data_IF_510598037050
#
_entry.id   IF_510598037050
#
_cell.length_a   1.000
_cell.length_b   1.000
_cell.length_c   1.000
_cell.angle_alpha   90.00
_cell.angle_beta   90.00
_cell.angle_gamma   90.00
#
_symmetry.space_group_name_H-M   'P 1'
#
loop_
_entity.id
_entity.type
_entity.pdbx_description
1 polymer ?
#
# COMPACT_ATOMS: atom_id res chain seq x y z
N UNK A 1 -0.41 23.06 -28.20
CA UNK A 1 0.89 22.96 -27.98
C UNK A 1 0.75 21.22 -28.64
N UNK A 2 1.63 20.83 -29.46
CA UNK A 2 1.82 19.56 -30.14
C UNK A 2 2.30 18.33 -29.40
N UNK A 3 2.52 16.88 -29.35
CA UNK A 3 2.63 16.41 -28.25
C UNK A 3 4.13 16.20 -28.27
N UNK A 4 4.86 16.38 -29.59
CA UNK A 4 6.24 16.44 -29.73
C UNK A 4 6.49 18.15 -29.05
N UNK A 5 6.24 19.01 -28.99
CA UNK A 5 6.42 20.43 -27.70
C UNK A 5 6.12 20.16 -26.34
N UNK A 6 5.31 19.34 -26.17
CA UNK A 6 4.99 18.56 -24.62
C UNK A 6 6.19 17.75 -24.63
N UNK A 7 6.45 17.05 -25.28
CA UNK A 7 7.55 15.91 -24.43
C UNK A 7 9.32 16.75 -24.42
N UNK A 8 9.30 17.94 -25.42
CA UNK A 8 10.63 18.87 -25.06
C UNK A 8 10.57 19.40 -23.45
N UNK A 9 9.42 19.86 -23.55
CA UNK A 9 9.30 20.86 -22.58
C UNK A 9 8.92 19.79 -21.06
N UNK A 10 8.99 18.84 -21.65
CA UNK A 10 8.79 18.05 -20.14
C UNK A 10 9.93 17.23 -20.08
N UNK A 11 10.36 16.83 -20.87
CA UNK A 11 11.83 16.47 -20.63
C UNK A 11 13.10 17.30 -19.71
N UNK A 12 12.72 18.72 -19.84
CA UNK A 12 13.45 19.47 -18.64
C UNK A 12 12.88 19.82 -18.13
N UNK A 13 11.94 19.29 -17.39
CA UNK A 13 11.59 19.11 -16.44
C UNK A 13 11.91 18.11 -14.99
N UNK A 14 12.45 18.88 -14.04
CA UNK A 14 13.31 17.86 -13.58
C UNK A 14 12.35 16.68 -12.53
N UNK A 15 11.43 17.65 -12.19
CA UNK A 15 9.88 15.75 -11.59
C UNK A 15 9.96 14.98 -12.75
N UNK A 16 9.53 15.48 -14.09
CA UNK A 16 8.96 14.26 -14.70
C UNK A 16 10.06 13.38 -14.63
N UNK A 17 11.11 13.43 -15.15
CA UNK A 17 12.56 13.35 -15.18
C UNK A 17 12.56 11.95 -13.84
N UNK A 18 12.66 12.84 -12.53
CA UNK A 18 12.44 12.14 -11.51
C UNK A 18 11.69 11.26 -11.52
N UNK A 19 10.64 11.47 -11.42
CA UNK A 19 9.47 10.46 -11.86
C UNK A 19 9.71 9.23 -12.47
N UNK A 20 10.08 9.67 -13.69
CA UNK A 20 10.38 8.47 -14.80
C UNK A 20 11.65 7.78 -14.73
N UNK A 21 12.74 8.22 -13.97
CA UNK A 21 13.86 7.40 -13.32
C UNK A 21 13.35 6.39 -12.11
N UNK A 22 12.85 7.25 -11.21
CA UNK A 22 12.53 6.07 -9.80
C UNK A 22 11.16 5.26 -10.10
N UNK A 23 10.15 5.63 -11.11
CA UNK A 23 9.76 4.16 -11.29
C UNK A 23 9.92 2.99 -12.08
N UNK A 24 10.88 3.21 -13.41
CA UNK A 24 12.07 2.65 -13.77
C UNK A 24 12.70 1.86 -12.72
N UNK A 25 13.06 2.43 -12.04
CA UNK A 25 14.52 1.69 -10.98
C UNK A 25 13.55 1.22 -10.23
N UNK A 26 12.14 1.61 -9.61
CA UNK A 26 11.38 0.82 -8.75
C UNK A 26 10.93 -0.76 -9.93
N UNK A 27 10.58 -0.22 -11.14
CA UNK A 27 10.09 -1.72 -11.70
C UNK A 27 10.98 -2.86 -11.74
N UNK A 28 12.39 -2.11 -12.12
CA UNK A 28 13.09 -3.11 -12.49
C UNK A 28 13.84 -3.92 -11.47
N UNK A 29 14.27 -3.03 -9.91
CA UNK A 29 14.20 -4.22 -8.65
C UNK A 29 13.19 -4.72 -8.13
N UNK A 30 12.08 -4.65 -8.50
CA UNK A 30 10.75 -5.01 -7.97
C UNK A 30 11.25 -6.69 -8.81
N UNK A 31 11.36 -6.42 -10.39
CA UNK A 31 10.47 -7.55 -10.75
C UNK A 31 11.94 -8.69 -11.53
N UNK A 32 13.02 -7.82 -11.33
CA UNK A 32 14.49 -8.80 -12.21
C UNK A 32 15.08 -9.28 -10.85
N UNK A 33 15.28 -9.04 -9.54
CA UNK A 33 16.03 -9.26 -8.73
C UNK A 33 15.25 -9.72 -7.02
N UNK A 34 16.02 -10.59 -6.34
CA UNK A 34 15.89 -11.14 -5.47
C UNK A 34 15.37 -10.45 -3.79
N UNK A 35 14.19 -10.82 -3.63
CA UNK A 35 13.25 -11.00 -2.22
C UNK A 35 13.55 -11.12 -1.51
N UNK A 36 13.47 -12.78 -1.31
CA UNK A 36 14.27 -13.50 -0.02
C UNK A 36 15.56 -14.01 -0.42
N UNK A 37 16.39 -13.97 0.74
CA UNK A 37 17.38 -14.92 0.78
C UNK A 37 16.90 -16.05 1.80
N UNK A 38 17.44 -17.14 1.58
CA UNK A 38 17.52 -18.48 2.65
C UNK A 38 19.10 -18.64 2.12
N UNK A 39 19.77 -19.58 3.01
CA UNK A 39 20.76 -20.59 3.29
C UNK A 39 21.31 -21.19 1.85
N UNK A 40 20.25 -22.08 1.46
CA UNK A 40 20.78 -22.53 0.07
C UNK A 40 19.77 -21.76 -1.06
N UNK A 41 19.13 -20.94 -1.06
CA UNK A 41 18.53 -20.35 -2.19
C UNK A 41 18.07 -18.88 -2.07
N UNK A 42 18.28 -18.38 -2.93
CA UNK A 42 17.83 -16.90 -3.36
C UNK A 42 15.91 -17.29 -3.82
N UNK A 43 15.22 -16.29 -3.81
CA UNK A 43 13.81 -16.32 -4.24
C UNK A 43 13.48 -15.03 -4.31
N UNK A 44 12.59 -14.95 -6.06
CA UNK A 44 12.10 -13.97 -6.77
C UNK A 44 11.29 -13.44 -6.32
N UNK A 45 10.33 -12.68 -7.24
CA UNK A 45 9.02 -11.77 -6.64
C UNK A 45 7.55 -12.91 -6.27
N UNK A 46 7.91 -13.78 -7.36
CA UNK A 46 6.56 -14.82 -7.35
C UNK A 46 6.82 -16.23 -7.11
N UNK A 47 8.27 -16.34 -6.49
CA UNK A 47 7.82 -17.86 -5.45
C UNK A 47 7.19 -17.50 -4.40
N UNK A 48 6.83 -18.58 -3.92
CA UNK A 48 5.77 -18.39 -2.40
C UNK A 48 6.84 -18.08 -1.28
N UNK A 49 7.92 -18.46 -1.27
CA UNK A 49 9.05 -17.87 -0.32
C UNK A 49 9.96 -16.77 -0.28
N UNK A 50 9.68 -16.27 -1.59
CA UNK A 50 10.09 -15.23 -2.33
C UNK A 50 8.75 -13.98 -1.76
N UNK A 51 7.59 -14.25 -1.46
CA UNK A 51 6.22 -13.70 -1.10
C UNK A 51 5.71 -12.99 -2.09
N UNK A 52 5.14 -14.00 -2.93
CA UNK A 52 4.60 -13.69 -4.68
C UNK A 52 3.79 -12.47 -4.62
N UNK A 53 2.31 -12.96 -3.54
CA UNK A 53 1.57 -11.84 -3.69
C UNK A 53 2.15 -10.17 -3.52
N UNK A 54 2.67 -10.07 -2.50
CA UNK A 54 3.64 -8.79 -2.68
C UNK A 54 4.90 -8.34 -3.69
N UNK A 55 5.34 -9.74 -4.33
CA UNK A 55 5.96 -9.78 -5.44
C UNK A 55 4.99 -9.43 -7.25
N UNK A 56 3.87 -9.75 -6.93
CA UNK A 56 3.08 -9.64 -8.37
C UNK A 56 2.49 -8.20 -7.73
N UNK A 57 2.02 -7.91 -7.13
CA UNK A 57 1.36 -6.35 -6.42
C UNK A 57 2.53 -5.04 -7.05
N UNK A 58 3.86 -5.86 -6.56
CA UNK A 58 4.79 -4.80 -6.67
C UNK A 58 5.23 -4.67 -8.20
N UNK A 59 5.33 -5.81 -8.35
CA UNK A 59 4.94 -6.12 -10.30
C UNK A 59 4.31 -4.75 -10.69
N UNK A 60 3.14 -5.49 -10.81
CA UNK A 60 1.78 -4.30 -11.15
C UNK A 60 1.76 -2.64 -10.46
N UNK A 61 2.32 -2.61 -9.71
CA UNK A 61 2.52 -1.31 -9.06
C UNK A 61 3.46 -0.55 -10.04
N UNK A 62 4.83 -1.33 -10.34
CA UNK A 62 5.93 -0.97 -10.82
C UNK A 62 5.54 -0.31 -12.41
N UNK A 63 4.51 -1.44 -12.78
CA UNK A 63 4.09 -1.08 -14.09
C UNK A 63 3.08 0.73 -13.91
N UNK A 64 2.17 0.25 -13.43
CA UNK A 64 1.61 1.43 -13.53
C UNK A 64 1.89 2.77 -12.90
N UNK A 65 2.98 3.01 -11.93
CA UNK A 65 3.65 3.74 -11.47
C UNK A 65 4.73 4.47 -13.34
N UNK A 66 5.39 3.27 -13.99
CA UNK A 66 6.02 3.73 -14.87
C UNK A 66 4.98 4.43 -16.29
N UNK A 67 3.78 3.99 -16.59
CA UNK A 67 2.75 3.87 -17.12
C UNK A 67 2.21 5.91 -16.71
N UNK A 68 2.12 5.93 -15.18
CA UNK A 68 1.96 7.03 -14.95
C UNK A 68 3.29 8.72 -15.00
N UNK A 69 3.97 8.10 -15.34
CA UNK A 69 5.35 8.90 -15.64
C UNK A 69 5.53 9.07 -17.13
N UNK A 70 4.57 8.19 -17.94
CA UNK A 70 4.54 8.33 -19.35
C UNK A 70 3.94 9.47 -19.63
N UNK A 71 2.52 8.85 -19.04
CA UNK A 71 1.66 10.07 -19.06
C UNK A 71 1.77 11.60 -18.79
N UNK A 72 2.75 11.69 -17.79
CA UNK A 72 3.52 13.19 -17.10
C UNK A 72 4.05 13.83 -18.52
N UNK A 73 4.87 12.61 -18.78
CA UNK A 73 5.76 13.28 -19.84
C UNK A 73 5.04 13.58 -21.05
N UNK A 74 3.60 13.09 -21.43
CA UNK A 74 3.04 13.69 -22.18
C UNK A 74 2.22 14.55 -22.17
N UNK A 75 2.31 15.03 -20.66
CA UNK A 75 1.32 16.24 -20.20
C UNK A 75 0.06 15.69 -19.91
N UNK A 76 -0.24 14.83 -19.68
CA UNK A 76 -1.51 14.00 -19.38
C UNK A 76 -1.67 14.28 -18.22
N UNK A 77 -2.64 14.83 -17.07
CA UNK A 77 -2.52 15.54 -15.87
C UNK A 77 -4.07 14.55 -15.24
N UNK A 78 -4.64 13.77 -16.07
CA UNK A 78 -5.96 13.46 -15.79
C UNK A 78 -5.94 12.15 -15.60
N UNK A 79 -6.21 11.00 -14.65
CA UNK A 79 -6.12 9.58 -15.01
C UNK A 79 -7.76 9.37 -15.16
N UNK A 80 -8.70 9.36 -14.24
CA UNK A 80 -10.00 9.08 -13.89
C UNK A 80 -10.51 10.67 -13.09
N UNK A 81 -11.96 10.54 -13.44
CA UNK A 81 -12.66 11.41 -13.09
C UNK A 81 -12.08 11.48 -11.06
N UNK A 82 -11.55 13.07 -10.83
CA UNK A 82 -11.24 12.71 -9.60
C UNK A 82 -10.06 12.46 -8.80
N UNK A 83 -9.36 11.45 -10.13
CA UNK A 83 -8.11 11.29 -9.69
C UNK A 83 -6.96 11.51 -11.29
N UNK A 84 -6.13 12.80 -10.23
CA UNK A 84 -5.12 13.54 -11.59
C UNK A 84 -4.01 12.21 -11.59
N UNK A 85 -2.47 12.36 -12.14
CA UNK A 85 -1.68 11.38 -12.46
C UNK A 85 -0.91 11.40 -11.03
N UNK A 86 -0.89 12.99 -10.26
CA UNK A 86 0.24 13.35 -8.94
C UNK A 86 -0.38 12.34 -7.45
N UNK A 87 -1.68 12.90 -8.28
CA UNK A 87 -2.65 11.79 -7.01
C UNK A 87 -2.67 10.44 -6.65
N UNK A 88 -2.09 9.41 -8.53
CA UNK A 88 -2.25 8.04 -8.59
C UNK A 88 -0.62 8.39 -7.98
N UNK A 89 0.00 8.49 -7.99
CA UNK A 89 1.70 8.62 -8.07
C UNK A 89 1.94 8.51 -6.68
N UNK A 90 1.03 9.54 -5.88
CA UNK A 90 0.99 9.30 -4.13
C UNK A 90 1.01 8.01 -3.64
N UNK A 91 -0.58 7.93 -4.38
CA UNK A 91 -1.10 6.53 -3.82
C UNK A 91 -0.07 5.36 -3.92
N UNK A 92 0.05 5.30 -5.10
CA UNK A 92 1.03 4.31 -5.30
C UNK A 92 1.99 4.07 -4.92
N UNK A 93 2.87 5.15 -4.79
CA UNK A 93 4.54 5.08 -4.41
C UNK A 93 4.08 4.95 -2.62
N UNK A 94 2.98 5.60 -2.11
CA UNK A 94 3.01 4.93 -0.90
C UNK A 94 2.40 3.81 -0.52
N UNK A 95 1.44 3.02 -1.44
CA UNK A 95 1.25 1.68 -1.22
C UNK A 95 3.13 0.49 -1.76
N UNK A 96 3.49 0.84 -2.37
CA UNK A 96 4.86 0.58 -2.87
C UNK A 96 5.74 0.84 -1.69
N UNK A 97 5.79 2.12 -1.08
CA UNK A 97 7.01 1.43 0.10
C UNK A 97 6.08 1.02 1.56
N UNK A 98 5.26 0.66 1.23
CA UNK A 98 4.08 0.33 2.54
C UNK A 98 4.10 -1.59 2.25
N UNK A 99 4.11 -1.79 0.78
CA UNK A 99 4.34 -3.33 0.55
C UNK A 99 5.52 -3.91 0.59
N UNK A 100 6.97 -3.20 0.48
CA UNK A 100 8.23 -3.50 0.57
C UNK A 100 8.49 -3.54 1.85
N UNK A 101 8.01 -2.68 3.18
CA UNK A 101 7.71 -2.76 4.43
C UNK A 101 7.04 -4.11 5.28
N UNK A 102 5.69 -4.35 4.54
CA UNK A 102 4.65 -5.46 4.90
C UNK A 102 5.56 -6.61 4.49
N UNK A 103 6.16 -6.43 3.12
CA UNK A 103 7.13 -7.88 2.79
C UNK A 103 7.74 -8.10 4.08
N UNK A 104 9.22 -7.30 4.31
CA UNK A 104 10.10 -7.66 5.30
C UNK A 104 9.55 -7.71 6.61
N UNK A 105 8.84 -6.98 7.11
CA UNK A 105 8.48 -7.16 8.40
C UNK A 105 7.10 -8.23 8.80
N UNK A 106 6.20 -8.43 7.71
CA UNK A 106 4.97 -9.08 7.89
C UNK A 106 5.27 -10.45 7.64
N UNK A 107 6.23 -10.67 6.12
CA UNK A 107 5.65 -12.06 5.10
C UNK A 107 7.12 -12.47 5.83
N UNK A 108 8.16 -11.91 5.79
CA UNK A 108 9.50 -12.44 5.35
C UNK A 108 9.92 -13.39 6.31
N UNK A 109 9.56 -13.19 8.16
CA UNK A 109 9.15 -13.60 9.52
C UNK A 109 7.75 -14.76 9.52
N UNK A 110 7.19 -15.41 8.83
CA UNK A 110 6.15 -16.34 9.28
C UNK A 110 6.86 -17.43 8.86
N UNK A 111 8.26 -17.41 8.36
CA UNK A 111 8.12 -19.19 7.98
C UNK A 111 10.11 -19.01 7.94
N UNK A 112 10.21 -19.09 9.43
CA UNK A 112 11.60 -18.70 9.63
C UNK A 112 12.20 -20.36 10.41
N UNK A 113 12.68 -21.09 9.35
CA UNK A 113 13.38 -22.36 9.50
C UNK A 113 14.68 -22.13 10.28
N UNK A 114 14.87 -22.97 11.91
CA UNK A 114 15.88 -22.79 12.64
C UNK A 114 17.36 -22.86 12.22
N UNK A 115 17.72 -23.81 10.77
CA UNK A 115 18.60 -24.48 10.05
C UNK A 115 18.41 -23.12 8.94
N UNK A 116 17.82 -22.28 8.56
CA UNK A 116 17.52 -21.70 7.37
C UNK A 116 16.77 -20.12 7.87
N UNK A 117 17.50 -18.91 8.49
CA UNK A 117 17.21 -17.80 8.65
C UNK A 117 16.73 -16.83 7.48
N UNK A 118 15.41 -16.37 7.52
CA UNK A 118 15.09 -15.64 6.58
C UNK A 118 15.81 -13.87 6.58
N UNK A 119 16.29 -13.95 5.40
CA UNK A 119 17.01 -12.59 4.57
C UNK A 119 16.24 -11.81 3.90
N UNK A 120 16.72 -10.65 3.72
CA UNK A 120 16.01 -9.57 2.94
C UNK A 120 16.87 -9.68 1.73
N UNK A 121 16.38 -9.97 0.32
CA UNK A 121 16.83 -9.79 -0.80
C UNK A 121 17.69 -8.31 -0.87
N UNK A 122 19.06 -8.42 -1.99
CA UNK A 122 19.25 -7.00 -2.12
C UNK A 122 17.97 -5.93 -3.21
N UNK A 123 17.61 -6.75 -3.64
CA UNK A 123 16.72 -5.56 -4.94
C UNK A 123 16.05 -5.36 -4.12
N UNK A 124 15.03 -6.23 -3.41
CA UNK A 124 13.83 -5.74 -2.28
C UNK A 124 14.51 -3.94 -1.74
N UNK A 125 15.78 -4.37 -0.99
CA UNK A 125 16.41 -2.82 -0.66
C UNK A 125 16.90 -2.41 -1.62
N UNK A 126 17.32 -2.23 -2.36
CA UNK A 126 17.34 -1.35 -4.14
C UNK A 126 15.45 -0.83 -4.14
N UNK A 127 14.93 -1.71 -4.31
CA UNK A 127 13.34 -1.00 -4.74
C UNK A 127 12.87 -0.26 -3.60
N UNK A 128 13.33 -0.21 -2.29
CA UNK A 128 12.82 0.98 -1.31
C UNK A 128 13.33 2.34 -1.70
N UNK A 129 14.56 2.29 -1.74
CA UNK A 129 14.63 3.37 -2.50
C UNK A 129 13.94 4.32 -2.93
N UNK A 130 13.92 3.98 -4.67
CA UNK A 130 12.65 4.80 -5.15
C UNK A 130 11.32 4.63 -4.67
N UNK A 131 10.42 3.33 -4.06
CA UNK A 131 9.66 3.73 -3.83
C UNK A 131 9.41 4.63 -2.30
N UNK A 132 10.29 4.96 -1.50
CA UNK A 132 10.20 6.04 -0.79
C UNK A 132 10.40 7.48 -1.11
N UNK A 133 10.77 7.36 -2.39
CA UNK A 133 10.99 8.96 -2.85
C UNK A 133 9.73 9.37 -3.96
N UNK A 134 8.78 8.37 -4.28
CA UNK A 134 7.96 8.80 -5.19
C UNK A 134 6.75 8.92 -4.50
N UNK A 135 6.64 8.90 -3.28
CA UNK A 135 5.36 9.74 -2.37
C UNK A 135 5.68 11.06 -2.72
N UNK A 136 7.12 11.72 -1.91
CA UNK A 136 7.50 13.17 -1.96
C UNK A 136 7.84 13.70 -3.00
N UNK A 137 7.98 13.39 -4.11
CA UNK A 137 7.83 13.79 -5.68
C UNK A 137 6.47 14.19 -5.93
N UNK A 138 5.17 13.03 -5.60
CA UNK A 138 3.89 13.35 -5.59
C UNK A 138 3.24 14.28 -5.04
N UNK A 139 3.67 14.21 -3.72
CA UNK A 139 3.65 16.08 -2.94
C UNK A 139 4.15 17.24 -3.09
N UNK A 140 5.41 16.76 -3.71
CA UNK A 140 6.17 18.52 -4.49
C UNK A 140 5.87 18.52 -5.87
N UNK A 141 5.06 17.83 -6.30
CA UNK A 141 4.30 17.58 -8.11
C UNK A 141 2.93 18.63 -7.26
N UNK A 142 2.10 18.21 -6.56
CA UNK A 142 0.98 18.51 -6.28
C UNK A 142 1.03 20.36 -5.36
N UNK A 143 1.97 20.30 -5.02
CA UNK A 143 2.21 21.83 -4.62
C UNK A 143 2.86 23.08 -5.40
N UNK A 144 3.35 22.61 -6.60
CA UNK A 144 3.72 23.15 -7.60
C UNK A 144 2.91 23.01 -8.82
N UNK A 145 1.68 22.27 -8.77
CA UNK A 145 0.62 22.35 -9.78
C UNK A 145 -0.28 23.62 -9.10
N UNK A 146 -0.68 24.54 -10.57
CA UNK A 146 -1.80 25.78 -10.51
C UNK A 146 -2.90 25.02 -9.68
N UNK A 147 -3.38 26.17 -8.43
CA UNK A 147 -4.78 25.42 -8.21
C UNK A 147 -5.63 25.23 -8.37
N UNK A 148 -6.54 23.77 -8.29
CA UNK A 148 -7.66 23.82 -8.76
C UNK A 148 -8.79 24.51 -8.70
N UNK A 149 -9.40 24.92 -9.50
CA UNK A 149 -10.18 25.95 -9.28
C UNK A 149 -11.85 25.17 -10.00
N UNK A 150 -12.61 25.04 -8.80
CA UNK A 150 -14.22 24.56 -9.22
C UNK A 150 -14.12 22.91 -8.32
N UNK A 151 -13.28 23.05 -7.16
CA UNK A 151 -13.53 22.02 -6.25
C UNK A 151 -14.74 22.43 -5.53
N UNK A 152 -16.41 21.57 -5.28
CA UNK A 152 -17.51 22.22 -4.34
C UNK A 152 -16.84 21.66 -3.00
N UNK A 153 -17.67 22.67 -1.75
CA UNK A 153 -17.60 22.15 -0.97
C UNK A 153 -18.70 20.96 -0.50
N UNK A 154 -18.23 20.05 0.44
CA UNK A 154 -19.42 19.34 0.73
C UNK A 154 -20.53 19.84 1.59
N UNK A 155 -21.52 18.88 1.17
CA UNK A 155 -22.90 19.51 2.34
C UNK A 155 -22.41 18.59 3.55
N UNK A 156 -23.07 19.68 4.65
CA UNK A 156 -23.11 19.07 6.46
C UNK A 156 -23.38 17.51 6.07
N UNK A 157 -24.17 17.52 5.84
CA UNK A 157 -25.14 15.97 5.33
C UNK A 157 -23.70 14.76 5.07
N UNK A 158 -23.40 15.25 3.73
CA UNK A 158 -22.31 14.31 3.04
C UNK A 158 -21.21 14.30 3.81
N UNK A 159 -20.80 15.57 4.39
CA UNK A 159 -19.40 15.76 5.47
C UNK A 159 -19.79 14.36 6.31
N UNK A 160 -20.85 14.68 7.12
CA UNK A 160 -20.98 13.77 8.38
C UNK A 160 -20.89 12.65 7.87
N UNK A 161 -21.83 12.04 6.75
CA UNK A 161 -21.90 10.74 5.98
C UNK A 161 -20.73 10.20 5.86
N UNK A 162 -19.50 10.52 4.99
CA UNK A 162 -18.51 10.34 4.67
C UNK A 162 -17.40 9.86 5.61
N UNK A 163 -17.55 11.18 6.94
CA UNK A 163 -16.78 10.93 7.96
C UNK A 163 -17.12 9.97 8.71
N UNK A 164 -18.44 9.67 8.85
CA UNK A 164 -18.91 8.20 9.67
C UNK A 164 -18.16 7.39 9.33
N UNK A 165 -18.46 6.78 7.89
CA UNK A 165 -18.06 5.83 6.94
C UNK A 165 -16.73 5.45 7.31
N UNK A 166 -16.26 6.47 7.25
CA UNK A 166 -14.22 6.91 7.09
C UNK A 166 -14.17 6.03 8.91
N UNK A 167 -14.17 6.56 9.54
CA UNK A 167 -14.60 6.01 10.71
C UNK A 167 -14.82 4.34 10.90
N UNK A 168 -15.75 4.07 10.37
CA UNK A 168 -16.19 2.37 10.85
C UNK A 168 -14.76 1.87 9.62
N UNK A 169 -14.88 2.31 8.69
CA UNK A 169 -13.77 1.53 8.14
C UNK A 169 -12.61 1.58 8.54
N UNK A 170 -12.06 2.77 9.10
CA UNK A 170 -10.76 2.81 10.23
C UNK A 170 -10.92 2.02 11.21
N UNK A 171 -11.60 1.67 11.98
CA UNK A 171 -12.18 0.88 12.77
C UNK A 171 -11.79 -0.46 12.64
N UNK A 172 -12.46 -0.50 11.54
CA UNK A 172 -12.21 -2.51 10.46
C UNK A 172 -10.76 -2.46 10.52
N UNK A 173 -9.97 -1.58 9.45
CA UNK A 173 -8.84 -1.28 9.39
C UNK A 173 -8.11 -1.59 10.94
N UNK A 174 -8.37 -1.26 11.93
CA UNK A 174 -7.68 -1.69 13.37
C UNK A 174 -8.34 -2.75 13.74
N UNK A 175 -9.34 -3.61 13.89
CA UNK A 175 -9.56 -4.22 14.44
C UNK A 175 -9.37 -6.14 13.53
N UNK A 176 -10.07 -5.83 13.18
CA UNK A 176 -9.82 -6.97 11.65
C UNK A 176 -8.12 -7.96 11.53
N UNK A 177 -7.50 -6.85 11.41
CA UNK A 177 -6.05 -7.43 11.07
C UNK A 177 -6.11 -8.29 12.49
N UNK A 178 -5.69 -7.77 13.47
CA UNK A 178 -5.65 -8.62 14.98
C UNK A 178 -6.67 -9.93 14.95
N UNK A 179 -7.54 -9.48 14.31
CA UNK A 179 -8.14 -11.19 13.95
C UNK A 179 -8.14 -12.32 13.14
N UNK A 180 -6.88 -12.02 12.56
CA UNK A 180 -6.24 -12.50 11.11
C UNK A 180 -5.36 -13.51 11.55
N UNK A 181 -5.62 -14.95 11.68
CA UNK A 181 -4.83 -16.09 11.31
C UNK A 181 -4.80 -16.71 10.16
N UNK A 182 -3.47 -17.30 10.23
CA UNK A 182 -3.13 -18.30 8.90
C UNK A 182 -2.89 -19.65 9.69
N UNK A 183 -3.55 -20.85 9.19
CA UNK A 183 -3.73 -22.58 9.75
C UNK A 183 -2.37 -22.83 8.70
N UNK A 184 -1.83 -23.55 9.21
CA UNK A 184 -0.59 -24.46 8.76
C UNK A 184 -0.55 -25.92 9.21
N UNK A 185 -1.58 -26.97 8.56
CA UNK A 185 -2.05 -28.39 8.99
C UNK A 185 -2.31 -28.01 10.44
N UNK A 186 -1.85 -28.65 11.80
CA UNK A 186 -2.00 -28.57 12.39
C UNK A 186 -2.14 -27.58 13.71
N UNK A 187 -0.55 -25.82 12.57
CA UNK A 187 -0.37 -24.72 13.66
C UNK A 187 -1.24 -23.85 13.21
N UNK A 188 -1.51 -22.93 14.14
CA UNK A 188 -1.90 -21.58 13.82
C UNK A 188 -0.85 -20.25 13.76
N UNK A 189 -0.54 -20.09 12.89
CA UNK A 189 0.50 -19.22 12.51
C UNK A 189 -0.36 -17.51 12.93
N UNK A 190 -0.28 -16.95 13.97
CA UNK A 190 -0.47 -15.85 13.80
C UNK A 190 0.53 -14.71 12.70
N UNK A 191 -0.18 -14.24 11.55
CA UNK A 191 0.20 -13.31 10.69
C UNK A 191 0.90 -11.92 11.27
N UNK A 192 0.87 -11.74 12.56
CA UNK A 192 0.97 -10.53 13.37
C UNK A 192 1.75 -10.67 13.91
N UNK A 193 1.85 -11.47 15.59
CA UNK A 193 3.35 -11.68 16.15
C UNK A 193 4.31 -12.56 15.73
N UNK A 194 4.31 -13.22 14.23
CA UNK A 194 5.44 -14.53 14.17
C UNK A 194 4.63 -15.15 15.13
N UNK A 195 4.18 -15.80 15.90
CA UNK A 195 4.01 -16.95 17.34
C UNK A 195 3.23 -17.60 16.71
N UNK A 196 3.87 -18.73 15.98
CA UNK A 196 3.31 -20.43 15.96
C UNK A 196 2.56 -20.78 17.73
N UNK A 197 1.12 -20.85 17.45
CA UNK A 197 0.67 -21.59 18.24
C UNK A 197 0.87 -22.69 19.01
N UNK A 198 2.04 -23.09 19.09
CA UNK A 198 3.06 -24.50 18.91
C UNK A 198 2.86 -24.71 20.31
N UNK A 199 1.99 -23.99 21.85
CA UNK A 199 0.88 -24.59 22.22
C UNK A 199 0.48 -26.08 22.78
N UNK A 200 0.16 -26.39 20.93
CA UNK A 200 -0.57 -28.08 21.02
C UNK A 200 0.53 -28.77 20.53
N UNK A 201 1.50 -28.65 20.19
CA UNK A 201 2.61 -29.23 19.55
C UNK A 201 4.06 -29.74 19.81
N UNK A 202 4.34 -29.11 21.22
CA UNK A 202 5.57 -29.04 21.85
C UNK A 202 6.59 -29.14 21.00
N UNK A 203 7.57 -29.83 21.43
CA UNK A 203 9.14 -29.66 21.23
C UNK A 203 9.16 -29.77 19.87
N UNK A 204 8.47 -30.63 19.11
CA UNK A 204 8.49 -30.86 17.31
C UNK A 204 8.53 -29.32 16.62
N UNK A 205 7.95 -28.56 17.17
CA UNK A 205 7.61 -27.22 16.51
C UNK A 205 9.23 -25.99 16.89
N UNK A 206 9.33 -26.40 18.31
CA UNK A 206 10.88 -25.75 18.38
C UNK A 206 11.69 -25.67 18.15
N UNK A 207 12.08 -27.29 17.26
CA UNK A 207 12.86 -27.54 16.32
C UNK A 207 13.30 -27.47 14.99
N UNK A 208 11.67 -27.03 14.39
CA UNK A 208 11.35 -26.88 12.96
C UNK A 208 11.40 -25.26 12.91
N UNK A 209 10.77 -24.29 13.86
CA UNK A 209 10.77 -22.99 13.28
C UNK A 209 10.98 -22.40 14.08
N UNK A 210 11.81 -22.49 15.41
CA UNK A 210 12.70 -22.04 16.25
C UNK A 210 12.17 -21.15 17.15
N UNK A 211 12.97 -20.88 18.15
CA UNK A 211 12.56 -19.75 19.65
C UNK A 211 11.75 -18.83 19.46
N UNK A 212 12.18 -18.20 18.10
CA UNK A 212 11.55 -16.90 18.42
C UNK A 212 11.34 -16.25 16.69
N UNK A 213 9.98 -16.68 16.44
CA UNK A 213 8.85 -16.15 15.28
C UNK A 213 8.69 -14.63 15.74
N UNK A 214 9.47 -13.54 15.24
CA UNK A 214 9.52 -12.54 15.37
C UNK A 214 8.36 -11.40 14.71
N UNK A 215 7.43 -10.74 15.64
CA UNK A 215 7.15 -9.59 15.47
C UNK A 215 5.82 -9.05 15.06
N UNK A 216 5.03 -8.59 15.57
CA UNK A 216 3.88 -7.69 15.22
C UNK A 216 3.24 -7.24 13.81
N UNK A 217 3.89 -7.28 12.48
CA UNK A 217 4.15 -5.83 12.05
C UNK A 217 3.14 -5.80 11.08
N UNK A 218 2.73 -6.22 10.21
CA UNK A 218 1.94 -5.98 9.40
C UNK A 218 0.32 -5.29 9.94
N UNK A 219 -0.03 -5.70 11.06
CA UNK A 219 -1.32 -5.31 11.82
C UNK A 219 -0.91 -4.17 12.67
N UNK A 220 0.60 -3.60 12.94
CA UNK A 220 0.93 -2.24 13.06
C UNK A 220 0.91 -0.98 12.41
N UNK A 221 1.22 -2.13 11.04
CA UNK A 221 0.76 -0.91 9.88
C UNK A 221 0.03 -0.50 9.37
N UNK A 222 -1.23 -1.53 9.30
CA UNK A 222 -2.53 -1.29 9.50
C UNK A 222 -3.37 -0.42 10.64
N UNK A 223 -2.67 -0.54 12.01
CA UNK A 223 -2.87 0.01 13.03
C UNK A 223 -2.82 1.85 13.18
N UNK A 224 -1.35 1.61 12.61
CA UNK A 224 -1.43 2.92 12.15
C UNK A 224 -2.02 3.90 11.16
N UNK A 225 -2.46 3.37 9.93
CA UNK A 225 -3.30 3.58 9.21
C UNK A 225 -4.73 3.65 9.05
N UNK A 226 -5.41 2.64 10.30
CA UNK A 226 -6.52 2.76 10.83
C UNK A 226 -6.83 3.97 11.65
N UNK A 227 -5.50 4.27 12.81
CA UNK A 227 -5.73 5.04 13.88
C UNK A 227 -5.44 6.62 13.19
N UNK A 228 -4.75 7.24 12.07
CA UNK A 228 -4.31 8.28 11.56
C UNK A 228 -6.02 8.62 11.02
N UNK A 229 -6.90 7.51 9.84
CA UNK A 229 -7.36 8.09 9.34
C UNK A 229 -8.77 8.36 9.93
N UNK A 230 -9.02 7.33 11.34
CA UNK A 230 -10.12 7.27 12.30
C UNK A 230 -9.66 8.50 12.80
N UNK A 231 -8.70 9.24 13.37
CA UNK A 231 -8.96 10.64 13.79
C UNK A 231 -9.13 11.84 12.70
N UNK A 232 -8.39 11.56 11.38
CA UNK A 232 -9.19 12.53 10.69
C UNK A 232 -10.27 12.85 10.21
N UNK A 233 -10.99 11.56 10.30
CA UNK A 233 -12.84 11.24 10.24
C UNK A 233 -13.19 11.93 11.61
N UNK A 234 -13.03 11.75 12.50
CA UNK A 234 -13.49 12.33 14.17
C UNK A 234 -12.91 13.89 14.07
N UNK A 235 -12.39 14.46 14.00
CA UNK A 235 -11.58 15.59 13.45
C UNK A 235 -12.59 16.57 12.38
N UNK A 236 -12.90 15.92 11.38
CA UNK A 236 -14.07 16.28 10.11
C UNK A 236 -15.24 16.35 10.71
N UNK A 237 -15.76 15.49 11.72
CA UNK A 237 -17.05 15.75 12.31
C UNK A 237 -17.45 16.96 13.77
N UNK A 238 -16.14 17.84 13.47
CA UNK A 238 -16.06 19.25 14.19
C UNK A 238 -16.98 19.93 13.60
N UNK A 239 -17.74 21.07 14.21
CA UNK A 239 -18.55 22.01 13.06
C UNK A 239 -17.45 22.62 12.45
N UNK A 240 -15.99 22.97 12.40
CA UNK A 240 -15.24 23.47 11.38
C UNK A 240 -14.41 22.38 10.64
N UNK A 241 -14.51 21.53 10.32
CA UNK A 241 -14.28 20.67 9.99
C UNK A 241 -12.77 20.05 10.27
N UNK A 242 -12.08 19.32 9.53
CA UNK A 242 -10.72 19.85 9.48
C UNK A 242 -10.36 19.99 7.97
N UNK A 243 -9.05 20.89 8.70
CA UNK A 243 -8.56 22.03 6.85
C UNK A 243 -8.02 21.26 5.79
N UNK A 244 -8.27 21.35 4.57
CA UNK A 244 -7.49 20.48 3.74
C UNK A 244 -6.13 20.93 3.39
N UNK A 245 -5.48 19.70 3.32
CA UNK A 245 -4.22 19.93 2.61
C UNK A 245 -3.42 21.09 2.21
N UNK A 246 -4.63 21.83 1.06
CA UNK A 246 -4.31 22.75 0.12
C UNK A 246 -5.15 22.28 -1.37
N UNK A 247 -5.41 23.41 -1.94
CA UNK A 247 -5.95 23.33 -3.04
C UNK A 247 -5.74 22.27 -4.39
N UNK A 248 -5.08 21.43 -4.50
CA UNK A 248 -4.97 20.80 -5.15
C UNK A 248 -4.66 19.48 -4.82
N UNK A 249 -5.20 19.43 -3.23
CA UNK A 249 -5.03 17.87 -2.33
C UNK A 249 -6.25 18.17 -1.30
N UNK A 250 -7.09 17.18 -1.63
CA UNK A 250 -8.08 16.67 -0.83
C UNK A 250 -8.22 15.48 0.61
N UNK A 251 -8.45 15.75 1.22
CA UNK A 251 -8.86 14.92 2.59
C UNK A 251 -8.91 13.33 1.65
N UNK A 252 -9.69 13.82 0.94
CA UNK A 252 -9.73 12.07 0.18
C UNK A 252 -8.97 11.70 -0.61
N UNK A 253 -8.10 12.35 -1.02
CA UNK A 253 -7.36 11.59 -2.13
C UNK A 253 -6.15 11.17 -1.08
N UNK A 254 -5.90 11.49 0.48
CA UNK A 254 -5.24 10.93 1.34
C UNK A 254 -5.79 9.79 1.85
N UNK A 255 -7.30 9.61 1.68
CA UNK A 255 -8.30 8.16 2.22
C UNK A 255 -8.31 7.67 1.42
N UNK A 256 -8.13 7.89 -0.11
CA UNK A 256 -7.89 7.18 -1.45
C UNK A 256 -6.20 5.93 -0.97
N UNK A 257 -5.51 7.02 -1.10
CA UNK A 257 -3.96 6.56 -0.59
C UNK A 257 -4.01 5.31 0.29
N UNK A 258 -4.43 5.95 1.61
CA UNK A 258 -4.36 5.06 2.78
C UNK A 258 -5.59 3.43 2.56
N UNK A 259 -6.42 3.51 1.96
CA UNK A 259 -7.17 2.46 1.78
C UNK A 259 -7.31 1.97 0.44
N UNK A 260 -6.13 2.23 -0.21
CA UNK A 260 -5.42 1.25 -1.45
C UNK A 260 -4.46 0.80 -0.22
N UNK A 261 -3.67 1.29 0.30
CA UNK A 261 -2.77 0.39 1.11
C UNK A 261 -3.43 -0.43 1.68
N UNK A 262 -4.24 0.00 2.66
CA UNK A 262 -5.04 -0.86 3.46
C UNK A 262 -5.89 -2.09 2.76
N UNK A 263 -5.99 -2.04 1.63
CA UNK A 263 -6.87 -3.28 0.70
C UNK A 263 -5.52 -3.92 -0.06
N UNK A 264 -4.27 -3.03 -0.67
CA UNK A 264 -3.65 -4.36 -1.41
C UNK A 264 -2.35 -4.68 -0.37
N UNK A 265 -2.32 -4.30 0.91
CA UNK A 265 -0.98 -5.28 1.69
C UNK A 265 -1.87 -6.28 1.92
N UNK A 266 -2.94 -6.58 2.72
CA UNK A 266 -3.93 -7.67 2.65
C UNK A 266 -4.30 -8.76 1.68
N UNK A 267 -4.44 -8.17 0.07
CA UNK A 267 -4.39 -8.48 -0.88
C UNK A 267 -2.86 -9.26 -1.38
N UNK A 268 -1.56 -8.53 -1.34
CA UNK A 268 -0.29 -9.63 -1.12
C UNK A 268 -0.42 -10.72 -0.25
N UNK A 269 -0.92 -10.50 1.05
CA UNK A 269 -0.67 -11.74 1.60
C UNK A 269 -1.83 -13.10 1.54
N UNK A 270 -3.28 -12.20 0.91
CA UNK A 270 -4.03 -13.35 0.39
C UNK A 270 -3.80 -13.74 -0.48
N UNK A 271 -3.02 -13.70 -1.74
CA UNK A 271 -2.68 -14.20 -2.95
C UNK A 271 -1.22 -15.12 -2.45
N UNK A 272 -0.58 -14.73 -1.75
CA UNK A 272 1.18 -15.26 -1.15
C UNK A 272 0.24 -16.72 -0.61
N UNK A 273 -0.68 -16.30 0.24
CA UNK A 273 -1.49 -17.76 1.25
C UNK A 273 -1.86 -18.77 0.21
N UNK A 274 -2.91 -18.47 -0.78
CA UNK A 274 -3.44 -19.15 -1.50
C UNK A 274 -2.43 -19.96 -2.62
N UNK A 275 -0.87 -19.71 -2.84
CA UNK A 275 -0.39 -20.51 -3.60
C UNK A 275 0.37 -21.69 -2.83
N UNK A 276 -0.18 -22.01 -1.58
CA UNK A 276 0.51 -23.11 -1.01
C UNK A 276 -0.89 -23.61 -0.27
N UNK A 277 -1.73 -24.81 -0.76
CA UNK A 277 -2.30 -25.31 0.02
C UNK A 277 -2.08 -25.79 1.66
N UNK A 278 -1.30 -25.48 2.00
CA UNK A 278 -0.80 -25.60 3.40
C UNK A 278 -2.08 -24.68 4.14
N UNK A 279 -1.95 -23.51 3.45
CA UNK A 279 -1.84 -21.98 4.06
C UNK A 279 -3.49 -21.64 4.11
N UNK A 280 -4.26 -21.81 5.05
CA UNK A 280 -5.66 -20.60 4.98
C UNK A 280 -5.71 -19.45 5.59
N UNK A 281 -6.35 -18.75 4.79
CA UNK A 281 -6.54 -17.56 5.28
C UNK A 281 -7.53 -17.32 6.36
N UNK A 282 -7.41 -16.92 7.69
CA UNK A 282 -8.48 -16.15 8.53
C UNK A 282 -9.61 -15.28 7.80
N UNK A 283 -10.61 -15.72 8.61
CA UNK A 283 -11.52 -14.36 8.67
C UNK A 283 -11.26 -13.01 8.86
N UNK A 284 -10.38 -12.52 9.33
CA UNK A 284 -9.38 -10.81 9.73
C UNK A 284 -9.04 -10.78 8.36
N UNK A 285 -8.26 -11.53 7.54
CA UNK A 285 -7.76 -10.73 6.41
C UNK A 285 -9.00 -10.50 5.27
N UNK A 286 -10.11 -11.02 5.18
CA UNK A 286 -11.25 -10.64 3.63
C UNK A 286 -11.25 -9.39 4.70
N UNK A 287 -11.93 -9.51 6.23
CA UNK A 287 -12.66 -7.84 6.76
C UNK A 287 -11.58 -6.96 6.12
N UNK A 288 -10.57 -6.93 6.67
CA UNK A 288 -9.14 -6.31 6.65
C UNK A 288 -9.63 -5.86 5.15
N UNK A 289 -9.68 -6.38 3.71
CA UNK A 289 -10.29 -5.98 2.48
C UNK A 289 -10.76 -5.36 1.94
N UNK A 290 -12.20 -6.09 3.47
CA UNK A 290 -13.46 -5.29 3.04
C UNK A 290 -13.61 -3.67 3.55
N UNK A 291 -12.57 -3.56 4.22
CA UNK A 291 -12.55 -2.17 5.33
C UNK A 291 -11.60 -1.23 4.60
N UNK A 292 -10.68 -1.84 3.62
CA UNK A 292 -9.92 -1.46 2.84
C UNK A 292 -10.32 -0.84 1.80
N UNK A 293 -11.56 -1.21 0.61
CA UNK A 293 -12.14 -1.26 -0.18
C UNK A 293 -12.83 0.00 0.06
N UNK A 294 -13.54 -0.09 1.45
CA UNK A 294 -14.28 0.41 1.79
C UNK A 294 -13.98 2.09 1.79
N UNK A 295 -12.63 2.00 2.51
CA UNK A 295 -12.24 3.47 2.55
C UNK A 295 -11.93 4.21 0.75
N UNK A 296 -11.68 3.06 0.25
CA UNK A 296 -11.40 3.36 -1.15
C UNK A 296 -12.75 3.93 -2.01
N UNK A 297 -14.01 3.26 -1.61
CA UNK A 297 -15.07 3.42 -2.49
C UNK A 297 -15.50 4.61 -1.72
N UNK A 298 -15.69 5.10 -0.23
CA UNK A 298 -15.84 6.45 0.45
C UNK A 298 -14.75 7.52 -0.84
N UNK A 299 -13.79 7.66 -0.64
CA UNK A 299 -12.89 8.40 -1.49
C UNK A 299 -13.08 8.94 -2.74
N UNK A 300 -13.42 8.04 -3.47
CA UNK A 300 -14.16 7.86 -4.69
C UNK A 300 -15.42 8.46 -5.18
N UNK A 301 -16.16 8.43 -4.23
CA UNK A 301 -17.51 8.99 -4.13
C UNK A 301 -17.33 10.55 -3.86
N UNK A 302 -16.53 10.82 -2.91
CA UNK A 302 -16.24 12.10 -2.11
C UNK A 302 -15.73 13.12 -3.36
N UNK A 303 -15.08 12.55 -4.15
CA UNK A 303 -14.21 12.84 -5.20
C UNK A 303 -15.04 13.16 -6.24
N UNK A 304 -16.02 12.75 -6.76
CA UNK A 304 -17.32 12.81 -7.50
C UNK A 304 -17.93 13.67 -7.33
N UNK A 305 -18.48 13.75 -5.91
CA UNK A 305 -19.38 14.84 -5.45
C UNK A 305 -19.06 16.12 -5.56
N UNK A 306 -17.22 15.96 -5.31
CA UNK A 306 -17.06 17.39 -5.36
C UNK A 306 -17.02 18.06 -6.24
N UNK A 307 -17.00 16.86 -7.63
CA UNK A 307 -16.35 18.00 -8.91
C UNK A 307 -15.20 18.07 -8.54
N UNK A 308 -14.17 17.10 -8.16
CA UNK A 308 -12.85 16.94 -8.10
C UNK A 308 -12.17 16.65 -9.50
N UNK A 309 -11.53 17.59 -10.46
CA UNK A 309 -10.85 17.42 -11.81
C UNK A 309 -9.74 17.17 -11.47
N UNK A 310 -9.40 15.71 -11.58
CA UNK A 310 -7.55 15.12 -11.57
C UNK A 310 -6.67 16.21 -12.22
N UNK A 311 -6.08 17.15 -10.69
CA UNK A 311 -4.87 18.09 -11.31
C UNK A 311 -3.85 17.44 -12.63
#
# INVERSE_FOLDING_TARGET
MTLQQRLLTNVKNPFVLAHLVFAGMYFVFVLLGEWAKRREANYDAFEFLGGAGFGILGVATGVALCVLALMRLGGYSKVLPGLGVEHLTLALGLFATVNVFAFIFGWLPVLPVKKDPAGTGWALVAAYWPASFIPQLGILSLARTRPNKGIRPLSNIDRNAVSVLALVASVGVIVFPFMTWLKIGALKLSTFDGRNECKELGDVCIDTLGKGASGPRLGYLLLIIGAVVGFAALMRLRPKGLAEPGPNMLLSHLLFGMGLTAFLVPLAMLITTLQNERLEAGTGLWLSLASGALMILISVYENHRRGAKGV
#
